data_IF_668071400701
#
_entry.id   IF_668071400701
#
_cell.length_a   1.000
_cell.length_b   1.000
_cell.length_c   1.000
_cell.angle_alpha   90.00
_cell.angle_beta   90.00
_cell.angle_gamma   90.00
#
_symmetry.space_group_name_H-M   'P 1'
#
loop_
_entity.id
_entity.type
_entity.pdbx_description
1 polymer ?
#
# COMPACT_ATOMS: atom_id res chain seq x y z
N UNK A 1 -27.26 -16.37 -8.61
CA UNK A 1 -26.66 -15.52 -7.41
C UNK A 1 -25.47 -16.33 -6.74
N UNK A 2 -24.20 -16.29 -6.88
CA UNK A 2 -23.45 -16.74 -5.99
C UNK A 2 -23.53 -16.46 -4.51
N UNK A 3 -23.34 -17.04 -3.61
CA UNK A 3 -23.74 -16.97 -2.01
C UNK A 3 -22.24 -16.93 -1.09
N UNK A 4 -22.04 -16.01 -0.46
CA UNK A 4 -20.83 -15.98 0.19
C UNK A 4 -21.13 -15.60 1.77
N UNK A 5 -20.51 -15.88 2.90
CA UNK A 5 -20.37 -15.73 4.45
C UNK A 5 -20.01 -14.31 4.42
N UNK A 6 -18.99 -13.61 3.89
CA UNK A 6 -18.39 -12.60 3.79
C UNK A 6 -18.24 -11.95 2.75
N UNK A 7 -18.02 -10.66 2.70
CA UNK A 7 -17.86 -9.91 1.34
C UNK A 7 -17.09 -9.36 1.47
N UNK A 8 -15.43 -9.37 1.01
CA UNK A 8 -14.82 -7.91 1.63
C UNK A 8 -14.98 -7.49 -0.22
N UNK A 9 -15.09 -5.83 -0.05
CA UNK A 9 -14.54 -4.67 -1.40
C UNK A 9 -13.48 -4.37 -1.49
N UNK A 10 -12.86 -4.28 -1.95
CA UNK A 10 -10.98 -3.97 -1.75
C UNK A 10 -11.25 -2.49 -3.16
N UNK A 11 -11.48 -1.50 -2.40
CA UNK A 11 -10.98 -0.12 -3.10
C UNK A 11 -12.48 0.35 -4.04
N UNK A 12 -12.62 -0.39 -4.41
CA UNK A 12 -14.42 -0.21 -5.48
C UNK A 12 -14.77 -1.42 -6.40
N UNK A 13 -15.69 -1.17 -6.74
CA UNK A 13 -16.50 -1.49 -8.09
C UNK A 13 -15.18 -1.25 -9.13
N UNK A 14 -14.54 -1.36 -10.48
CA UNK A 14 -13.89 -1.30 -11.38
C UNK A 14 -14.60 -1.14 -12.87
N UNK A 15 -14.42 -2.64 -12.76
CA UNK A 15 -15.63 -2.72 -14.36
C UNK A 15 -17.28 -2.59 -14.52
N UNK A 16 -17.74 -2.85 -12.74
CA UNK A 16 -19.36 -2.85 -13.12
C UNK A 16 -19.96 -1.32 -12.05
N UNK A 17 -20.91 -0.91 -12.85
CA UNK A 17 -21.93 0.05 -11.82
C UNK A 17 -22.21 -0.39 -10.65
N UNK A 18 -22.43 -1.80 -10.46
CA UNK A 18 -22.57 -2.53 -9.25
C UNK A 18 -22.70 -4.25 -9.14
N UNK A 19 -22.17 -4.65 -8.04
CA UNK A 19 -22.50 -5.89 -8.21
C UNK A 19 -23.53 -6.49 -6.76
N UNK A 20 -23.67 -7.83 -7.23
CA UNK A 20 -24.85 -8.07 -6.52
C UNK A 20 -24.46 -9.84 -5.85
N UNK A 21 -24.98 -10.14 -4.70
CA UNK A 21 -24.54 -11.38 -3.76
C UNK A 21 -25.65 -11.63 -2.71
N UNK A 22 -25.30 -12.48 -2.25
CA UNK A 22 -26.11 -13.34 -1.21
C UNK A 22 -25.40 -13.52 -0.16
N UNK A 23 -25.40 -12.71 0.90
CA UNK A 23 -24.25 -12.46 1.91
C UNK A 23 -25.07 -11.98 3.07
N UNK A 24 -25.23 -11.92 4.36
CA UNK A 24 -25.48 -11.19 5.46
C UNK A 24 -24.81 -9.77 5.14
N UNK A 25 -25.90 -8.94 5.63
CA UNK A 25 -25.19 -7.34 5.64
C UNK A 25 -24.17 -6.85 6.28
N UNK A 26 -24.01 -7.69 7.52
CA UNK A 26 -22.84 -7.56 9.07
C UNK A 26 -21.67 -8.18 8.31
N UNK A 27 -21.81 -8.74 7.34
CA UNK A 27 -20.33 -9.63 6.80
C UNK A 27 -19.43 -8.77 5.34
N UNK A 28 -20.28 -7.56 5.33
CA UNK A 28 -19.94 -6.82 4.24
C UNK A 28 -19.14 -5.68 4.36
N UNK A 29 -17.54 -5.91 3.84
CA UNK A 29 -16.64 -5.16 4.66
C UNK A 29 -15.99 -4.58 3.55
N UNK A 30 -15.83 -2.87 3.72
CA UNK A 30 -14.76 -2.36 2.64
C UNK A 30 -13.49 -1.74 3.00
N UNK A 31 -12.74 -1.87 2.01
CA UNK A 31 -10.92 -1.68 2.78
C UNK A 31 -10.37 -0.87 1.85
N UNK A 32 -10.04 0.33 1.84
CA UNK A 32 -9.68 1.40 1.59
C UNK A 32 -8.20 1.16 0.82
N UNK A 33 -7.46 1.32 0.06
CA UNK A 33 -6.16 1.43 -0.71
C UNK A 33 -5.38 2.19 -0.92
N UNK A 34 -6.10 3.42 -0.94
CA UNK A 34 -5.19 5.13 -1.72
C UNK A 34 -5.60 5.93 -0.27
N UNK A 35 -4.67 6.83 0.10
CA UNK A 35 -4.48 7.67 1.49
C UNK A 35 -5.58 8.73 0.92
N UNK A 36 -6.02 9.15 2.16
CA UNK A 36 -7.04 10.78 1.85
C UNK A 36 -6.71 11.81 1.12
N UNK A 37 -5.36 11.53 0.82
CA UNK A 37 -5.30 13.02 0.03
C UNK A 37 -4.62 12.45 -1.44
N UNK A 38 -5.44 11.33 -1.77
CA UNK A 38 -5.25 10.90 -2.93
C UNK A 38 -6.98 10.22 -3.82
N UNK A 39 -7.91 9.92 -3.02
CA UNK A 39 -9.27 9.58 -2.85
C UNK A 39 -9.84 9.61 -1.61
N UNK A 40 -11.22 10.26 -1.80
CA UNK A 40 -11.97 10.48 -0.65
C UNK A 40 -12.81 9.21 -1.20
N UNK A 41 -13.89 9.06 0.06
CA UNK A 41 -14.92 8.39 0.01
C UNK A 41 -16.39 9.23 -0.12
N UNK A 42 -17.35 8.92 -0.97
CA UNK A 42 -18.98 9.26 -0.34
C UNK A 42 -19.38 8.62 0.95
N UNK A 43 -20.25 9.50 1.72
CA UNK A 43 -20.95 8.59 2.51
C UNK A 43 -21.90 7.69 1.87
N UNK A 44 -22.80 8.11 1.41
CA UNK A 44 -23.97 7.12 0.20
C UNK A 44 -22.94 5.79 0.05
N UNK A 45 -21.87 5.57 -0.62
CA UNK A 45 -21.32 4.93 -1.26
C UNK A 45 -20.77 3.71 0.22
N UNK A 46 -20.29 4.50 0.98
CA UNK A 46 -19.59 3.99 2.42
C UNK A 46 -20.64 2.91 3.59
N UNK A 47 -22.27 4.07 3.63
CA UNK A 47 -23.40 3.19 4.37
C UNK A 47 -23.46 2.61 3.55
N UNK A 48 -23.28 1.59 2.38
CA UNK A 48 -23.10 -0.03 2.13
C UNK A 48 -23.01 -0.96 2.85
N UNK A 49 -21.60 -0.95 3.80
CA UNK A 49 -20.98 -1.49 4.39
C UNK A 49 -21.21 -1.95 5.67
N UNK A 50 -21.03 -2.91 6.15
CA UNK A 50 -21.22 -2.73 7.80
C UNK A 50 -19.97 -2.46 8.82
N UNK A 51 -18.97 -2.77 7.52
CA UNK A 51 -17.76 -2.00 8.15
C UNK A 51 -16.72 -1.38 7.89
N UNK A 52 -15.52 -0.41 7.93
CA UNK A 52 -14.71 0.35 6.55
C UNK A 52 -13.32 -0.01 7.41
N UNK A 53 -12.33 -0.67 6.55
CA UNK A 53 -11.37 -0.86 7.39
C UNK A 53 -10.22 0.60 6.18
N UNK A 54 -9.34 0.50 7.16
CA UNK A 54 -8.78 2.09 6.25
C UNK A 54 -7.92 3.07 7.41
N UNK A 55 -7.10 3.95 6.47
CA UNK A 55 -6.22 4.82 7.28
C UNK A 55 -6.45 6.17 6.90
N UNK A 56 -7.55 6.41 6.26
CA UNK A 56 -8.81 7.78 6.94
C UNK A 56 -9.21 8.23 8.25
N UNK A 57 -7.79 8.77 8.83
CA UNK A 57 -8.64 9.11 9.94
C UNK A 57 -10.05 9.91 10.58
N UNK A 58 -10.39 10.51 9.09
CA UNK A 58 -11.83 11.68 9.14
C UNK A 58 -12.79 11.11 8.51
N UNK A 59 -12.74 9.52 8.02
CA UNK A 59 -13.50 8.94 7.69
C UNK A 59 -15.28 8.65 8.32
N UNK A 60 -16.06 9.43 7.22
CA UNK A 60 -17.20 8.99 7.33
C UNK A 60 -18.20 7.50 7.41
N UNK A 61 -18.16 7.07 8.18
CA UNK A 61 -18.51 5.74 8.91
C UNK A 61 -18.99 5.51 10.08
N UNK A 62 -20.27 4.58 10.55
CA UNK A 62 -20.09 4.35 12.18
C UNK A 62 -19.35 3.08 12.22
N UNK A 63 -18.99 2.73 11.92
CA UNK A 63 -17.89 1.47 12.49
C UNK A 63 -16.56 1.63 11.34
N UNK A 64 -15.72 2.55 11.72
CA UNK A 64 -14.35 2.73 11.04
C UNK A 64 -13.46 1.63 11.99
N UNK A 65 -12.47 0.74 11.14
CA UNK A 65 -11.51 0.20 11.78
C UNK A 65 -10.26 0.50 11.32
N UNK A 66 -9.24 1.57 12.08
CA UNK A 66 -8.09 1.86 11.85
C UNK A 66 -6.67 1.36 11.89
N UNK A 67 -6.60 1.06 10.44
CA UNK A 67 -5.03 0.24 10.51
C UNK A 67 -4.90 -0.04 8.39
N UNK A 68 -3.81 -0.35 8.45
CA UNK A 68 -3.23 -0.52 7.22
C UNK A 68 -4.32 -1.88 6.57
N UNK A 69 -4.51 -1.34 5.22
CA UNK A 69 -5.56 -2.31 4.11
C UNK A 69 -4.64 -3.54 3.80
N UNK A 70 -3.60 -4.05 3.93
CA UNK A 70 -2.96 -4.97 3.51
C UNK A 70 -3.07 -5.06 1.87
N UNK A 71 -1.98 -3.98 1.53
CA UNK A 71 -1.77 -3.97 0.24
C UNK A 71 -0.86 -4.88 -0.29
N UNK A 72 -1.35 -5.39 -1.83
CA UNK A 72 -0.58 -6.61 -2.19
C UNK A 72 0.85 -6.16 -2.75
N UNK A 73 1.69 -6.94 -1.97
CA UNK A 73 3.11 -6.84 -2.42
C UNK A 73 3.15 -7.01 -3.98
N UNK A 74 4.62 -6.23 -4.53
CA UNK A 74 4.72 -6.55 -6.48
C UNK A 74 5.86 -7.32 -6.70
N UNK A 75 6.92 -7.79 -5.70
CA UNK A 75 7.82 -8.24 -5.85
C UNK A 75 8.01 -9.79 -6.61
N UNK A 76 8.31 -10.27 -7.59
CA UNK A 76 8.04 -11.19 -9.05
C UNK A 76 7.04 -11.20 -9.24
N UNK A 77 6.25 -9.88 -9.55
CA UNK A 77 5.16 -9.53 -10.33
C UNK A 77 5.78 -9.43 -11.87
N UNK A 78 6.30 -9.54 -12.57
CA UNK A 78 6.88 -8.87 -13.44
C UNK A 78 5.45 -7.96 -14.88
N UNK A 79 6.18 -7.25 -14.88
CA UNK A 79 5.49 -6.00 -15.87
C UNK A 79 6.11 -5.70 -17.17
N UNK A 80 5.22 -5.46 -18.15
CA UNK A 80 5.69 -4.77 -18.84
C UNK A 80 4.56 -3.54 -19.61
N UNK A 81 4.77 -2.57 -20.59
CA UNK A 81 3.80 -1.76 -20.67
C UNK A 81 2.61 -1.98 -20.20
N UNK A 82 2.24 -1.71 -18.40
CA UNK A 82 1.33 -1.83 -17.66
C UNK A 82 0.62 -3.56 -17.65
N UNK A 83 1.27 -4.54 -18.49
CA UNK A 83 0.69 -5.89 -18.51
C UNK A 83 1.24 -6.26 -17.54
N UNK A 84 0.74 -7.46 -17.22
CA UNK A 84 1.42 -8.57 -15.88
C UNK A 84 1.58 -9.81 -16.83
N UNK A 85 3.06 -9.89 -17.52
CA UNK A 85 3.42 -11.27 -18.13
C UNK A 85 3.88 -12.16 -17.31
N UNK A 86 4.28 -12.42 -15.86
CA UNK A 86 4.33 -13.35 -15.21
C UNK A 86 4.53 -13.08 -13.76
N UNK A 87 4.35 -14.35 -12.84
CA UNK A 87 4.17 -14.41 -11.19
C UNK A 87 5.53 -15.12 -10.80
N UNK A 88 6.73 -14.53 -10.78
CA UNK A 88 7.81 -15.61 -10.84
C UNK A 88 8.10 -15.75 -9.29
N UNK A 89 7.61 -15.37 -8.14
CA UNK A 89 7.47 -15.62 -6.50
C UNK A 89 5.76 -15.26 -6.41
N UNK A 90 5.66 -16.22 -5.42
CA UNK A 90 4.35 -16.04 -4.45
C UNK A 90 4.73 -16.33 -3.07
N UNK A 91 3.81 -16.60 -2.35
CA UNK A 91 4.24 -16.44 -0.61
C UNK A 91 4.98 -17.68 -0.59
N UNK A 92 4.82 -18.50 -0.60
CA UNK A 92 5.42 -20.23 -0.24
C UNK A 92 7.45 -19.91 -0.69
N UNK A 93 7.28 -19.81 -2.08
CA UNK A 93 8.59 -19.22 -2.71
C UNK A 93 9.64 -18.16 -1.96
N UNK A 94 8.79 -17.27 -1.15
CA UNK A 94 9.24 -16.39 -0.64
C UNK A 94 9.66 -16.48 1.05
N UNK A 95 8.58 -17.38 1.52
CA UNK A 95 8.81 -18.14 3.18
C UNK A 95 9.55 -19.20 3.41
N UNK A 96 10.52 -19.48 2.07
CA UNK A 96 11.89 -20.54 1.68
C UNK A 96 12.66 -20.28 1.81
N UNK A 97 12.76 -18.78 1.27
CA UNK A 97 14.00 -18.08 1.44
C UNK A 97 14.86 -17.97 2.60
N UNK A 98 16.03 -18.76 2.76
CA UNK A 98 16.61 -18.61 4.39
C UNK A 98 17.36 -17.42 4.35
N UNK A 99 18.11 -17.22 2.96
CA UNK A 99 18.86 -16.33 2.59
C UNK A 99 18.87 -15.32 1.46
N UNK A 100 19.51 -13.46 1.07
CA UNK A 100 19.41 -13.33 -0.30
C UNK A 100 20.65 -12.78 0.26
N UNK A 101 21.34 -12.75 -1.16
CA UNK A 101 22.66 -12.27 -1.21
C UNK A 101 22.73 -11.01 -1.67
N UNK A 102 23.46 -9.93 -0.90
CA UNK A 102 23.55 -8.74 -0.87
C UNK A 102 25.04 -7.82 -1.75
N UNK A 103 25.19 -7.69 -3.11
CA UNK A 103 26.14 -7.33 -3.47
C UNK A 103 26.49 -5.40 -3.64
N UNK A 104 24.71 -4.77 -4.03
CA UNK A 104 24.78 -3.76 -4.09
C UNK A 104 24.35 -2.85 -2.85
N UNK A 105 24.73 -1.27 -2.66
CA UNK A 105 25.16 -0.78 -1.12
C UNK A 105 22.82 0.21 -1.35
N UNK A 106 23.04 1.02 -2.40
CA UNK A 106 21.43 1.49 -2.22
C UNK A 106 20.93 1.32 -3.61
N UNK A 107 19.14 1.23 -3.32
CA UNK A 107 18.43 1.52 -4.61
C UNK A 107 17.53 2.37 -4.33
N UNK A 108 16.72 2.93 -5.05
CA UNK A 108 15.43 3.79 -5.18
C UNK A 108 14.61 3.45 -6.40
N UNK A 109 13.38 3.31 -6.01
CA UNK A 109 12.44 2.75 -7.21
C UNK A 109 11.32 4.27 -6.83
N UNK A 110 11.46 5.19 -8.03
CA UNK A 110 10.44 6.40 -8.52
C UNK A 110 9.87 6.62 -10.04
N UNK A 111 8.54 6.71 -9.98
CA UNK A 111 8.28 6.67 -11.05
C UNK A 111 8.00 8.59 -11.50
N UNK A 112 8.67 8.79 -12.97
CA UNK A 112 8.18 10.20 -13.35
C UNK A 112 7.04 11.01 -13.36
N UNK A 113 6.28 10.44 -12.54
CA UNK A 113 4.59 10.42 -12.29
C UNK A 113 4.91 11.90 -11.49
N UNK A 114 4.78 13.22 -11.80
CA UNK A 114 3.76 14.09 -10.84
C UNK A 114 2.72 14.79 -10.54
N UNK A 115 1.60 13.38 -10.49
CA UNK A 115 0.54 14.30 -10.87
C UNK A 115 -0.13 14.99 -9.45
N UNK A 116 0.71 14.88 -8.19
CA UNK A 116 0.02 14.99 -7.04
C UNK A 116 1.77 15.71 -6.20
N UNK A 117 1.39 16.25 -5.34
CA UNK A 117 2.61 17.11 -4.78
C UNK A 117 3.45 15.64 -3.98
N UNK A 118 3.10 14.89 -3.18
CA UNK A 118 3.47 13.52 -2.92
C UNK A 118 4.77 13.12 -4.05
N UNK A 119 3.65 12.74 -5.10
CA UNK A 119 4.50 12.26 -6.60
C UNK A 119 5.63 13.40 -6.71
N UNK A 120 5.37 14.38 -6.69
CA UNK A 120 6.62 15.05 -7.15
C UNK A 120 7.81 15.74 -6.29
N UNK A 121 7.45 15.54 -5.02
CA UNK A 121 8.18 15.41 -4.00
C UNK A 121 9.30 14.11 -3.96
N UNK A 122 8.93 13.03 -3.98
CA UNK A 122 9.33 11.64 -4.06
C UNK A 122 9.81 11.84 -5.45
N UNK A 123 9.79 12.30 -6.44
CA UNK A 123 10.26 11.87 -7.67
C UNK A 123 11.62 13.44 -8.07
N UNK A 124 11.39 13.78 -7.01
CA UNK A 124 12.66 15.32 -6.76
C UNK A 124 13.82 14.70 -5.71
N UNK A 125 13.17 14.37 -4.93
CA UNK A 125 14.03 13.96 -4.16
C UNK A 125 15.01 12.32 -4.27
N UNK A 126 14.15 11.76 -5.29
CA UNK A 126 15.34 10.51 -6.07
C UNK A 126 16.43 11.14 -6.25
N UNK A 127 16.13 12.10 -7.16
CA UNK A 127 17.00 12.90 -8.33
C UNK A 127 17.77 13.29 -7.42
N UNK A 128 18.11 13.71 -6.27
CA UNK A 128 18.75 14.44 -5.34
C UNK A 128 19.51 12.93 -5.05
N UNK A 129 19.00 11.96 -4.26
CA UNK A 129 19.84 11.03 -3.86
C UNK A 129 20.68 10.40 -4.84
N UNK A 130 20.41 10.93 -6.36
CA UNK A 130 20.90 10.18 -7.61
C UNK A 130 22.15 10.84 -7.72
N UNK A 131 22.04 12.35 -7.52
CA UNK A 131 23.16 13.27 -7.32
C UNK A 131 24.11 13.12 -6.34
N UNK A 132 23.70 12.98 -5.24
CA UNK A 132 24.51 13.28 -4.03
C UNK A 132 25.07 11.88 -3.80
N UNK A 133 24.79 10.70 -3.81
CA UNK A 133 25.37 9.34 -3.82
C UNK A 133 25.98 9.08 -4.79
N UNK A 134 26.05 9.25 -6.02
CA UNK A 134 26.19 9.63 -7.53
C UNK A 134 26.22 7.74 -7.98
N UNK A 135 27.27 7.04 -8.22
CA UNK A 135 27.28 5.32 -7.92
C UNK A 135 26.98 4.36 -6.87
N UNK A 136 26.57 5.07 -5.87
CA UNK A 136 26.67 4.44 -4.75
C UNK A 136 24.79 4.01 -4.83
N UNK A 137 23.94 5.04 -5.40
CA UNK A 137 23.07 4.43 -5.44
C UNK A 137 22.69 4.16 -6.97
N UNK A 138 21.62 3.12 -7.15
CA UNK A 138 20.50 2.99 -8.82
C UNK A 138 19.37 3.34 -8.60
N UNK A 139 19.02 4.47 -9.30
CA UNK A 139 17.66 5.02 -9.30
C UNK A 139 16.65 4.34 -10.50
N UNK A 140 15.70 3.89 -9.91
CA UNK A 140 15.07 3.06 -11.12
C UNK A 140 13.27 3.65 -11.42
N UNK A 141 13.23 2.88 -12.31
CA UNK A 141 11.35 3.40 -12.17
C UNK A 141 10.89 3.72 -13.48
N UNK A 142 9.75 4.20 -13.82
CA UNK A 142 8.95 4.21 -15.03
C UNK A 142 9.41 5.48 -15.43
N UNK A 143 9.76 6.06 -17.05
CA UNK A 143 10.02 7.24 -17.38
C UNK A 143 11.83 7.61 -17.19
N UNK A 144 12.58 6.27 -16.15
CA UNK A 144 13.57 6.69 -15.92
C UNK A 144 14.51 5.44 -16.65
N UNK A 145 14.87 4.78 -15.30
CA UNK A 145 15.66 3.42 -15.71
C UNK A 145 14.62 1.80 -15.26
N UNK A 146 13.68 1.79 -16.44
CA UNK A 146 12.82 0.77 -16.35
C UNK A 146 13.10 -0.51 -15.79
N UNK A 147 11.88 -1.27 -15.20
CA UNK A 147 12.77 -2.81 -14.72
C UNK A 147 11.07 -3.39 -14.88
N UNK A 148 11.13 -4.86 -15.10
CA UNK A 148 10.04 -5.50 -15.23
C UNK A 148 9.61 -6.44 -13.91
N UNK A 149 10.68 -6.74 -13.08
CA UNK A 149 10.19 -7.08 -11.98
C UNK A 149 11.24 -6.02 -10.69
N UNK A 150 10.48 -5.40 -9.58
CA UNK A 150 10.73 -4.73 -8.79
C UNK A 150 11.82 -5.69 -7.89
N UNK A 151 11.45 -7.19 -8.00
CA UNK A 151 12.86 -7.79 -7.22
C UNK A 151 14.45 -7.32 -7.97
N UNK A 152 14.13 -7.17 -8.87
CA UNK A 152 16.22 -7.00 -9.75
C UNK A 152 16.63 -5.59 -9.24
N UNK A 153 15.46 -4.58 -8.75
CA UNK A 153 15.82 -3.51 -8.03
C UNK A 153 16.18 -3.46 -6.58
N UNK A 154 16.02 -4.45 -5.94
CA UNK A 154 15.81 -4.82 -4.51
C UNK A 154 16.63 -5.99 -3.58
N UNK A 155 16.75 -7.16 -4.66
CA UNK A 155 17.55 -8.19 -3.99
C UNK A 155 18.81 -7.98 -4.04
N UNK A 156 19.18 -7.45 -4.87
CA UNK A 156 21.28 -7.50 -4.96
C UNK A 156 21.41 -6.24 -3.60
N UNK A 157 20.53 -5.34 -3.09
CA UNK A 157 20.66 -4.47 -2.25
C UNK A 157 20.56 -4.76 -0.63
N UNK A 158 21.95 -3.71 -0.14
CA UNK A 158 21.80 -3.43 1.60
C UNK A 158 20.48 -2.95 1.78
N UNK A 159 20.21 -1.50 1.06
CA UNK A 159 19.34 -0.52 1.57
C UNK A 159 18.69 -0.24 0.31
N UNK A 160 17.18 0.16 0.55
CA UNK A 160 16.19 0.61 -0.06
C UNK A 160 15.39 1.90 0.52
N UNK A 161 15.36 2.96 -0.34
CA UNK A 161 14.83 4.07 -0.25
C UNK A 161 13.45 3.38 -0.27
N UNK A 162 12.12 3.89 0.23
CA UNK A 162 11.08 3.12 0.07
C UNK A 162 10.29 4.45 0.50
N UNK A 163 9.37 5.00 -0.65
CA UNK A 163 8.81 6.71 -0.54
C UNK A 163 7.58 6.45 -0.87
N UNK A 164 6.50 7.06 0.39
CA UNK A 164 4.97 7.07 -0.03
C UNK A 164 4.75 8.32 -1.12
N UNK A 165 3.92 7.85 -1.19
CA UNK A 165 3.10 8.92 -1.65
C UNK A 165 2.53 10.05 -0.32
N UNK A 166 2.03 9.88 0.21
CA UNK A 166 1.57 10.60 1.75
C UNK A 166 2.60 10.37 2.83
N UNK A 167 2.95 11.13 3.55
CA UNK A 167 2.96 10.72 5.49
C UNK A 167 1.45 10.68 5.77
N UNK A 168 0.94 9.41 6.18
CA UNK A 168 -0.36 9.34 6.72
C UNK A 168 -0.43 8.11 7.82
N UNK A 169 -0.84 8.18 9.57
CA UNK A 169 -1.20 7.10 9.81
C UNK A 169 -1.57 5.95 8.80
N UNK A 170 -1.06 4.87 9.54
CA UNK A 170 -1.55 3.17 8.88
C UNK A 170 -1.25 3.29 7.62
N UNK A 171 -1.00 4.51 6.89
CA UNK A 171 -0.38 4.12 5.38
C UNK A 171 0.49 3.55 5.16
N UNK A 172 1.23 2.51 4.83
CA UNK A 172 2.32 1.79 4.24
C UNK A 172 1.65 0.97 3.26
N UNK A 173 2.83 0.49 1.78
CA UNK A 173 2.22 -0.26 1.13
C UNK A 173 3.40 -1.05 0.43
N UNK A 174 3.26 -1.42 -0.74
CA UNK A 174 3.94 -2.37 -1.60
C UNK A 174 5.62 -1.80 -1.38
N UNK A 175 5.69 -0.02 -1.33
CA UNK A 175 6.66 0.17 -1.70
C UNK A 175 7.95 -0.48 0.28
N UNK A 176 6.93 -0.32 0.81
CA UNK A 176 7.79 -0.69 2.06
C UNK A 176 7.65 -1.90 2.52
N UNK A 177 6.77 -3.28 2.28
CA UNK A 177 6.66 -4.19 2.20
C UNK A 177 7.24 -5.45 1.20
N UNK A 178 7.44 -4.88 -0.32
CA UNK A 178 9.07 -4.75 -0.85
C UNK A 178 10.08 -4.92 -0.73
N UNK A 179 10.78 -4.07 -0.11
CA UNK A 179 12.05 -3.83 0.71
C UNK A 179 12.37 -4.73 1.76
N UNK A 180 11.56 -5.22 2.63
CA UNK A 180 11.27 -6.03 3.83
C UNK A 180 11.06 -7.91 2.79
N UNK A 181 10.63 -7.94 2.32
CA UNK A 181 10.44 -8.91 1.51
C UNK A 181 11.53 -9.32 0.05
N UNK A 182 12.38 -8.47 -0.13
CA UNK A 182 13.65 -8.76 -0.75
C UNK A 182 14.81 -8.63 0.46
N UNK A 183 14.48 -8.29 1.75
CA UNK A 183 15.56 -8.88 2.75
C UNK A 183 16.39 -7.36 3.11
N UNK A 184 16.05 -6.32 2.21
CA UNK A 184 16.63 -4.68 2.41
C UNK A 184 16.62 -3.99 3.79
N UNK A 185 17.16 -3.53 4.06
CA UNK A 185 17.09 -2.15 5.48
C UNK A 185 16.12 -1.25 4.48
N UNK A 186 15.22 -1.04 4.66
CA UNK A 186 14.27 0.25 4.53
C UNK A 186 15.08 1.76 4.85
N UNK A 187 14.98 2.92 3.99
CA UNK A 187 15.10 4.04 4.38
C UNK A 187 13.80 4.66 4.07
N UNK A 188 12.78 4.93 5.14
CA UNK A 188 11.53 5.07 4.71
C UNK A 188 10.61 6.53 4.82
N UNK A 189 9.90 6.64 4.64
CA UNK A 189 9.05 7.85 4.65
C UNK A 189 7.56 7.32 3.96
N UNK A 190 6.36 7.67 4.61
CA UNK A 190 5.27 7.25 4.40
C UNK A 190 3.84 7.13 5.39
N UNK A 191 4.52 6.45 6.65
CA UNK A 191 3.63 6.42 7.72
C UNK A 191 3.80 6.62 9.08
N UNK A 192 3.35 8.07 10.21
CA UNK A 192 4.26 8.52 10.93
C UNK A 192 4.45 7.27 12.70
N UNK A 193 3.07 6.78 12.32
CA UNK A 193 3.27 5.79 13.39
C UNK A 193 3.81 4.22 12.86
N UNK A 194 4.85 4.04 12.09
CA UNK A 194 5.06 3.35 11.21
C UNK A 194 5.71 1.57 12.30
N UNK A 195 5.88 2.02 13.60
CA UNK A 195 6.46 1.40 14.92
C UNK A 195 5.51 0.16 15.64
N UNK A 196 4.17 0.96 15.04
CA UNK A 196 3.08 0.03 15.90
C UNK A 196 2.89 -1.03 14.98
N UNK A 197 4.07 -1.04 13.62
CA UNK A 197 4.09 -2.58 12.70
C UNK A 197 4.83 -3.01 12.69
N UNK A 198 6.24 -2.49 12.54
CA UNK A 198 7.66 -2.72 12.99
C UNK A 198 8.59 -2.33 13.53
N UNK A 199 9.38 -3.30 14.07
CA UNK A 199 10.42 -2.84 15.09
C UNK A 199 11.21 -1.39 14.59
N UNK A 200 11.87 -0.71 15.50
CA UNK A 200 11.88 0.76 14.95
C UNK A 200 13.41 0.60 14.58
N UNK A 201 13.94 -0.26 14.67
CA UNK A 201 15.13 -0.47 14.18
C UNK A 201 15.26 -1.46 12.73
N UNK A 202 14.31 -1.71 12.35
CA UNK A 202 14.01 -2.90 11.00
C UNK A 202 13.94 -1.92 9.92
N UNK A 203 14.43 -0.51 10.13
CA UNK A 203 13.85 0.48 9.44
C UNK A 203 14.80 2.05 9.73
N UNK A 204 14.93 2.76 8.96
CA UNK A 204 15.49 4.12 9.10
C UNK A 204 14.63 4.99 8.57
N UNK A 205 13.65 6.05 9.44
CA UNK A 205 12.92 6.53 9.02
C UNK A 205 13.56 7.98 8.18
N UNK A 206 12.99 8.34 7.61
CA UNK A 206 13.55 9.93 6.52
C UNK A 206 12.15 10.81 6.44
N UNK A 207 12.56 12.48 6.30
CA UNK A 207 11.33 13.05 6.17
C UNK A 207 11.54 13.83 4.98
N UNK A 208 10.50 13.96 4.03
CA UNK A 208 10.93 14.39 2.60
C UNK A 208 10.57 15.92 2.19
N UNK A 209 10.31 16.41 3.99
CA UNK A 209 9.60 18.03 3.76
C UNK A 209 11.18 19.05 4.41
N UNK A 210 12.27 17.77 4.79
CA UNK A 210 13.27 18.56 5.54
C UNK A 210 14.77 17.13 3.96
N UNK A 211 14.91 17.65 3.21
CA UNK A 211 15.55 16.78 2.10
C UNK A 211 16.82 17.06 2.70
N UNK A 212 17.72 17.84 2.86
CA UNK A 212 19.05 17.58 3.38
C UNK A 212 19.16 16.57 5.02
N UNK A 213 18.30 17.22 5.77
CA UNK A 213 18.42 16.11 6.74
C UNK A 213 18.11 14.56 6.53
N UNK A 214 16.88 14.60 5.64
CA UNK A 214 16.79 13.17 5.07
C UNK A 214 18.52 12.26 4.36
N UNK A 215 19.21 13.48 4.00
CA UNK A 215 20.53 12.88 3.40
C UNK A 215 21.28 12.39 4.48
N UNK A 216 21.41 13.30 5.23
CA UNK A 216 21.76 13.36 6.34
C UNK A 216 21.87 11.69 7.52
N UNK A 217 20.54 11.47 7.34
CA UNK A 217 19.97 10.50 8.12
C UNK A 217 20.40 9.10 7.21
N UNK A 218 20.43 9.08 5.87
CA UNK A 218 20.73 8.17 4.96
C UNK A 218 22.69 7.94 5.32
N UNK A 219 23.03 8.94 5.27
CA UNK A 219 24.47 8.64 5.42
C UNK A 219 24.63 8.12 6.80
N UNK A 220 24.79 8.47 8.01
CA UNK A 220 24.22 7.79 9.22
C UNK A 220 24.29 7.03 9.37
N UNK A 221 22.85 6.54 8.76
CA UNK A 221 22.24 5.00 8.74
C UNK A 221 23.09 3.71 8.20
N UNK A 222 24.06 4.62 6.82
CA UNK A 222 25.16 4.00 5.65
C UNK A 222 26.37 3.80 7.10
N UNK A 223 26.88 4.63 7.39
CA UNK A 223 28.50 4.49 8.44
C UNK A 223 28.14 3.83 9.38
N UNK A 224 26.45 3.90 10.01
CA UNK A 224 26.65 2.48 11.48
C UNK A 224 26.17 1.41 10.55
N UNK A 225 26.93 1.21 9.48
CA UNK A 225 26.26 -0.39 8.79
C UNK A 225 25.08 -0.58 9.58
N UNK A 226 23.69 -0.11 9.34
CA UNK A 226 22.69 -0.38 10.10
C UNK A 226 21.55 -1.85 9.65
N UNK A 227 22.28 -1.96 8.33
CA UNK A 227 21.56 -3.23 7.52
C UNK A 227 22.57 -4.84 8.58
N UNK A 228 23.83 -4.17 8.59
CA UNK A 228 24.45 -5.31 9.23
C UNK A 228 23.83 -5.71 10.43
N UNK A 229 23.49 -4.52 11.32
CA UNK A 229 23.14 -4.55 12.92
C UNK A 229 21.54 -4.86 12.81
N UNK A 230 21.25 -4.97 12.04
CA UNK A 230 19.59 -4.86 11.76
C UNK A 230 18.92 -6.28 11.20
N UNK A 231 19.94 -7.46 10.50
CA UNK A 231 19.29 -8.03 10.13
C UNK A 231 17.75 -9.25 10.52
N UNK A 232 18.32 -9.56 11.39
CA UNK A 232 17.25 -10.72 12.56
C UNK A 232 16.01 -9.78 12.31
N UNK A 233 15.85 -8.42 12.47
CA UNK A 233 14.67 -7.49 12.41
C UNK A 233 14.19 -7.11 11.26
N UNK A 234 14.65 -7.04 10.49
CA UNK A 234 14.37 -7.00 8.93
C UNK A 234 14.07 -8.46 8.29
N UNK A 235 14.24 -9.79 8.67
CA UNK A 235 13.76 -11.17 8.42
C UNK A 235 12.52 -11.32 9.47
N UNK A 236 12.56 -10.74 10.82
CA UNK A 236 11.19 -10.73 11.16
C UNK A 236 10.17 -9.86 10.53
N UNK A 237 10.23 -8.39 10.45
CA UNK A 237 9.42 -7.49 9.56
C UNK A 237 9.16 -8.32 8.17
N UNK A 238 9.94 -9.23 7.69
CA UNK A 238 9.83 -9.76 6.71
C UNK A 238 8.35 -10.98 6.64
N UNK A 239 8.66 -11.86 7.67
CA UNK A 239 7.80 -12.60 8.45
C UNK A 239 6.45 -11.74 8.49
N UNK A 240 6.30 -10.27 9.66
CA UNK A 240 5.18 -9.81 9.36
C UNK A 240 4.61 -9.42 8.34
N UNK A 241 5.04 -9.27 7.32
CA UNK A 241 4.57 -8.81 6.01
C UNK A 241 4.10 -10.35 5.76
N UNK A 242 4.58 -11.20 5.33
CA UNK A 242 4.27 -12.12 4.65
C UNK A 242 2.93 -13.21 5.16
N UNK A 243 3.36 -13.27 6.93
CA UNK A 243 2.18 -13.84 7.50
C UNK A 243 1.09 -13.43 8.50
N UNK A 244 1.44 -12.13 8.50
CA UNK A 244 0.14 -11.12 9.27
C UNK A 244 -0.09 -9.92 8.57
N UNK A 245 0.45 -9.18 7.86
CA UNK A 245 0.34 -7.49 7.12
C UNK A 245 -0.39 -7.49 5.66
N UNK A 246 -0.20 -9.01 5.23
CA UNK A 246 -1.14 -9.46 3.57
C UNK A 246 -2.27 -9.14 3.99
N UNK A 247 -2.76 -9.38 2.61
CA UNK A 247 -4.69 -8.94 2.84
C UNK A 247 -5.28 -10.40 3.49
N UNK A 248 -4.67 -11.39 3.08
CA UNK A 248 -5.16 -12.94 3.38
C UNK A 248 -5.09 -13.04 4.55
N UNK A 249 -4.50 -12.80 5.51
CA UNK A 249 -4.73 -12.08 6.90
C UNK A 249 -5.42 -11.53 7.75
N UNK A 250 -5.15 -9.91 7.05
CA UNK A 250 -6.33 -9.23 7.52
C UNK A 250 -7.50 -9.53 7.31
N UNK A 251 -7.73 -10.42 6.20
CA UNK A 251 -9.09 -10.46 6.22
C UNK A 251 -9.71 -12.08 7.32
N UNK A 252 -8.61 -13.00 7.19
CA UNK A 252 -9.06 -14.04 8.49
C UNK A 252 -9.06 -13.34 9.68
N UNK A 253 -8.26 -12.31 10.14
CA UNK A 253 -8.29 -11.85 11.67
C UNK A 253 -9.40 -11.20 11.72
N UNK A 254 -10.23 -10.53 10.25
CA UNK A 254 -11.56 -9.97 10.64
C UNK A 254 -12.22 -10.75 11.26
N UNK A 255 -12.39 -12.14 10.12
CA UNK A 255 -13.52 -12.55 10.23
C UNK A 255 -12.96 -13.53 11.84
N UNK A 256 -11.98 -13.81 12.00
CA UNK A 256 -12.06 -14.81 13.56
C UNK A 256 -12.62 -13.43 14.76
N UNK A 257 -12.22 -12.11 14.22
CA UNK A 257 -12.71 -11.71 15.41
C UNK A 257 -14.21 -11.07 15.73
N UNK A 258 -14.83 -11.30 14.33
CA UNK A 258 -15.79 -10.79 14.20
C UNK A 258 -16.79 -11.83 14.40
N UNK A 259 -16.81 -13.51 14.37
CA UNK A 259 -17.17 -14.22 14.63
C UNK A 259 -16.98 -14.76 16.31
N UNK A 260 -16.25 -14.23 16.79
CA UNK A 260 -15.89 -13.88 18.62
C UNK A 260 -17.01 -13.09 19.43
N UNK A 261 -17.31 -12.16 18.59
CA UNK A 261 -18.03 -10.64 18.62
C UNK A 261 -19.51 -11.25 18.70
N UNK A 262 -19.55 -11.81 17.23
CA UNK A 262 -21.25 -12.41 17.05
C UNK A 262 -21.86 -13.84 17.84
N UNK A 263 -21.49 -13.28 19.13
CA UNK A 263 -22.74 -14.62 19.50
C UNK A 263 -23.65 -14.78 19.73
N UNK A 264 -24.07 -16.23 19.09
CA UNK A 264 -25.00 -16.75 19.09
C UNK A 264 -26.00 -16.34 18.00
N UNK A 265 -25.95 -15.45 17.34
CA UNK A 265 -27.26 -14.83 16.61
C UNK A 265 -26.73 -15.27 15.38
N UNK A 266 -28.07 -15.75 14.62
CA UNK A 266 -28.09 -16.47 13.30
C UNK A 266 -28.03 -15.20 12.09
N UNK A 267 -27.07 -14.81 11.58
CA UNK A 267 -27.20 -13.74 10.18
C UNK A 267 -27.98 -14.38 9.10
N UNK A 268 -29.12 -13.58 8.74
CA UNK A 268 -30.05 -13.84 7.41
C UNK A 268 -29.39 -13.79 6.33
N UNK A 269 -29.22 -14.26 5.20
CA UNK A 269 -28.82 -14.36 3.90
C UNK A 269 -29.53 -13.86 3.16
N UNK A 270 -29.00 -12.66 2.99
CA UNK A 270 -29.97 -11.72 2.18
C UNK A 270 -29.49 -11.08 0.83
N UNK A 271 -30.04 -10.74 -0.04
CA UNK A 271 -29.73 -9.97 -1.44
C UNK A 271 -28.85 -9.16 -1.16
N UNK A 272 -27.45 -8.52 -0.98
CA UNK A 272 -26.76 -7.36 -1.21
C UNK A 272 -26.34 -7.20 -2.54
N UNK A 273 -26.86 -5.60 -2.99
CA UNK A 273 -26.26 -5.05 -3.78
C UNK A 273 -25.35 -3.55 -3.95
N UNK A 274 -24.08 -4.07 -3.86
CA UNK A 274 -23.03 -2.80 -4.02
C UNK A 274 -22.86 -2.25 -4.82
N UNK A 275 -22.97 -0.90 -5.15
CA UNK A 275 -22.76 0.29 -6.18
C UNK A 275 -21.59 0.85 -6.27
N UNK A 276 -21.03 1.22 -6.92
CA UNK A 276 -20.08 1.60 -7.67
C UNK A 276 -19.84 3.15 -7.13
N UNK A 277 -18.42 3.61 -6.13
CA UNK A 277 -18.26 4.65 -5.62
C UNK A 277 -18.64 5.99 -7.24
N UNK A 278 -19.39 7.22 -6.78
CA UNK A 278 -19.46 8.32 -8.02
C UNK A 278 -18.40 8.34 -8.48
N UNK A 279 -18.04 8.37 -9.35
CA UNK A 279 -16.58 9.55 -9.04
C UNK A 279 -17.68 10.92 -9.58
N UNK A 280 -16.31 11.50 -9.15
CA UNK A 280 -16.50 13.28 -8.98
C UNK A 280 -16.23 13.58 -10.09
N UNK A 281 -15.88 13.09 -11.34
CA UNK A 281 -15.77 13.41 -12.82
C UNK A 281 -16.61 13.40 -13.63
N UNK A 282 -18.22 13.30 -12.87
CA UNK A 282 -19.04 13.37 -13.88
C UNK A 282 -19.84 14.28 -13.45
N UNK A 283 -19.32 15.89 -13.81
CA UNK A 283 -20.25 16.83 -13.96
C UNK A 283 -21.34 16.92 -15.30
N UNK A 284 -22.36 15.97 -15.28
CA UNK A 284 -23.35 16.85 -15.78
C UNK A 284 -24.66 18.08 -15.84
N UNK A 285 -23.89 19.16 -16.47
CA UNK A 285 -24.56 19.67 -16.35
C UNK A 285 -25.71 19.77 -17.47
N UNK A 286 -27.27 19.62 -17.44
CA UNK A 286 -28.25 19.86 -18.05
C UNK A 286 -29.11 20.88 -18.07
N UNK A 287 -28.30 22.07 -19.38
CA UNK A 287 -29.17 23.02 -19.53
C UNK A 287 -30.47 23.17 -20.77
N UNK A 288 -31.79 24.00 -20.39
CA UNK A 288 -32.52 24.08 -21.17
C UNK A 288 -32.31 25.39 -21.84
N UNK A 289 -32.53 25.42 -22.89
CA UNK A 289 -32.25 26.61 -24.12
C UNK A 289 -32.83 28.06 -23.72
N UNK A 290 -34.04 27.76 -22.73
CA UNK A 290 -34.51 29.36 -22.15
C UNK A 290 -33.46 30.08 -21.08
N UNK A 291 -32.32 29.45 -20.84
CA UNK A 291 -31.30 30.24 -20.01
C UNK A 291 -29.66 30.50 -20.41
N UNK A 292 -30.13 30.19 -21.61
CA UNK A 292 -28.78 30.87 -23.06
C UNK A 292 -29.80 32.05 -23.80
N UNK A 293 -31.29 32.56 -23.53
CA UNK A 293 -31.37 33.94 -24.16
C UNK A 293 -31.88 34.82 -23.37
N UNK A 294 -30.99 35.44 -22.86
CA UNK A 294 -30.86 37.01 -21.93
C UNK A 294 -29.93 37.87 -22.74
#
# INVERSE_FOLDING_TARGET
MKRCDYWFVLEGLYDKKKETTICPKENVVFITGEPPTLKTYSREFLHQFAAVITCHKDIDHPKPIFQQSGMPWHIGRRQKNHLNIEFSKNYDKLKEMATIPKTKLLSVISSSKVMSEGHRKRYEFALRLKDHFGHKIDLFGRGLNEIEDKWDALADYKYHVALENSAVDDYWTEKLADAFLAGCHPLYYGCPNINRYFAPASLTPIDLNYPERAISVIEECLAQNRFESSKDLIWESRTRVLDRYNLFALIAEYIAADRKNAAESSRSYVKVTIRKEASASNLFYQFKKNILSR
#
